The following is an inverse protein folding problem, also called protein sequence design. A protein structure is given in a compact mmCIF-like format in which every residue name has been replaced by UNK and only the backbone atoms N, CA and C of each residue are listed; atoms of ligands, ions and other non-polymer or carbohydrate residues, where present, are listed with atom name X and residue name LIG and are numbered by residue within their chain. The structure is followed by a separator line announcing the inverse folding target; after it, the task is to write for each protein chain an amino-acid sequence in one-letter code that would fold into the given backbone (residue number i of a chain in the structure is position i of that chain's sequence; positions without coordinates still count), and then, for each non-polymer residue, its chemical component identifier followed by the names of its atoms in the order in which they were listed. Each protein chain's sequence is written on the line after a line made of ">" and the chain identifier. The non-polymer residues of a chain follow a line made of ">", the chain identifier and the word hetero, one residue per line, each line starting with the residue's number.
data_IF_370559527614
#
_entry.id   IF_370559527614
#
_cell.length_a   1.000
_cell.length_b   1.000
_cell.length_c   1.000
_cell.angle_alpha   90.00
_cell.angle_beta   90.00
_cell.angle_gamma   90.00
#
_symmetry.space_group_name_H-M   'P 1'
#
loop_
_entity.id
_entity.type
_entity.pdbx_description
1 polymer ?
#
# COMPACT_ATOMS: atom_id res chain seq x y z
N UNK A 1 12.83 -6.40 -48.42
CA UNK A 1 12.14 -7.95 -48.74
C UNK A 1 10.87 -7.66 -48.86
N UNK A 2 10.87 -8.00 -49.73
CA UNK A 2 9.25 -7.90 -50.22
C UNK A 2 8.26 -9.30 -50.84
N UNK A 3 7.01 -9.89 -50.20
CA UNK A 3 6.15 -10.34 -50.49
C UNK A 3 5.15 -9.98 -50.39
N UNK A 4 4.08 -9.41 -51.26
CA UNK A 4 2.67 -9.20 -51.12
C UNK A 4 1.85 -10.56 -51.30
N UNK A 5 0.71 -10.96 -51.19
CA UNK A 5 0.04 -11.42 -51.84
C UNK A 5 -1.20 -10.60 -52.40
N UNK A 6 -1.75 -10.40 -53.07
CA UNK A 6 -3.38 -10.17 -53.68
C UNK A 6 -4.29 -11.22 -53.93
N UNK A 7 -5.71 -10.98 -53.68
CA UNK A 7 -6.63 -12.03 -54.30
C UNK A 7 -7.81 -10.84 -54.67
N UNK A 8 -8.06 -11.13 -55.87
CA UNK A 8 -9.20 -10.10 -56.83
C UNK A 8 -9.74 -10.93 -57.94
N UNK A 9 -11.06 -11.19 -57.67
CA UNK A 9 -12.43 -11.44 -58.00
C UNK A 9 -12.03 -11.92 -59.68
N UNK A 10 -12.62 -12.92 -59.87
CA UNK A 10 -13.85 -12.66 -60.85
C UNK A 10 -15.04 -14.16 -60.92
N UNK A 11 -16.19 -13.85 -61.25
CA UNK A 11 -17.38 -15.04 -61.50
C UNK A 11 -17.98 -14.20 -62.92
N UNK A 12 -18.32 -14.67 -64.15
CA UNK A 12 -19.21 -14.34 -64.92
C UNK A 12 -20.54 -13.94 -65.09
N UNK A 13 -21.27 -13.40 -66.39
CA UNK A 13 -21.93 -12.64 -66.82
C UNK A 13 -23.16 -13.73 -67.10
N UNK A 14 -24.40 -13.40 -66.62
CA UNK A 14 -25.84 -13.54 -67.26
C UNK A 14 -26.62 -14.57 -68.43
N UNK A 15 -28.01 -14.97 -67.44
CA UNK A 15 -28.82 -15.06 -68.71
C UNK A 15 -29.93 -15.23 -67.86
N UNK A 16 -31.10 -14.51 -68.51
CA UNK A 16 -32.71 -14.32 -67.89
C UNK A 16 -33.50 -15.75 -68.04
N UNK A 17 -34.75 -15.82 -66.78
CA UNK A 17 -35.93 -16.33 -67.48
C UNK A 17 -36.98 -15.74 -66.25
N UNK A 18 -38.04 -15.49 -65.95
CA UNK A 18 -39.64 -15.08 -65.96
C UNK A 18 -40.21 -15.14 -64.93
N UNK A 19 -40.88 -14.55 -63.70
CA UNK A 19 -42.02 -14.88 -63.59
C UNK A 19 -42.70 -15.47 -62.64
N UNK A 20 -43.23 -14.61 -61.38
CA UNK A 20 -44.20 -15.10 -61.20
C UNK A 20 -44.66 -13.82 -59.51
N UNK A 21 -45.60 -13.43 -59.20
CA UNK A 21 -46.11 -12.63 -58.36
C UNK A 21 -46.17 -13.44 -57.22
N UNK A 22 -46.05 -13.55 -55.53
CA UNK A 22 -47.38 -13.01 -55.10
C UNK A 22 -47.01 -11.99 -53.81
N UNK A 23 -47.76 -11.79 -53.19
CA UNK A 23 -48.64 -11.03 -51.83
C UNK A 23 -47.72 -9.77 -51.59
N UNK A 24 -48.35 -9.14 -50.90
CA UNK A 24 -48.18 -8.23 -49.86
C UNK A 24 -47.31 -8.61 -48.93
N UNK A 25 -46.08 -8.27 -48.29
CA UNK A 25 -45.77 -9.16 -46.81
C UNK A 25 -46.13 -7.88 -45.82
N UNK A 26 -47.33 -8.60 -45.40
CA UNK A 26 -47.90 -7.55 -43.92
C UNK A 26 -47.01 -7.13 -43.40
N UNK A 27 -46.55 -6.02 -43.34
CA UNK A 27 -45.71 -5.27 -42.44
C UNK A 27 -46.39 -5.67 -40.73
N UNK A 28 -45.71 -6.97 -40.06
CA UNK A 28 -45.72 -7.02 -39.07
C UNK A 28 -45.34 -5.97 -38.08
N UNK A 29 -46.26 -5.68 -37.45
CA UNK A 29 -46.32 -4.24 -36.49
C UNK A 29 -45.90 -5.20 -35.68
N UNK A 30 -44.14 -4.75 -34.93
CA UNK A 30 -43.40 -5.30 -34.34
C UNK A 30 -44.07 -4.57 -32.95
N UNK A 31 -45.08 -4.96 -32.44
CA UNK A 31 -45.43 -4.25 -31.19
C UNK A 31 -44.98 -4.49 -29.87
N UNK A 32 -43.79 -3.03 -29.74
CA UNK A 32 -44.02 -2.71 -28.41
C UNK A 32 -43.69 -3.55 -27.32
N UNK A 33 -42.66 -4.24 -27.00
CA UNK A 33 -41.64 -5.17 -26.69
C UNK A 33 -40.57 -4.91 -25.97
N UNK A 34 -39.89 -4.05 -27.32
CA UNK A 34 -38.28 -3.30 -27.36
C UNK A 34 -38.35 -2.23 -26.32
N UNK A 35 -39.72 -2.05 -25.65
CA UNK A 35 -39.15 -0.37 -24.84
C UNK A 35 -38.66 -0.74 -23.74
N UNK A 36 -39.51 -2.19 -22.88
CA UNK A 36 -39.64 -2.56 -21.32
C UNK A 36 -38.12 -2.78 -20.99
N UNK A 37 -37.33 -3.78 -22.22
CA UNK A 37 -36.32 -4.17 -22.07
C UNK A 37 -34.95 -3.14 -22.36
N UNK A 38 -34.88 -2.41 -23.07
CA UNK A 38 -34.33 -0.91 -23.78
C UNK A 38 -34.21 0.11 -22.79
N UNK A 39 -35.59 0.15 -22.04
CA UNK A 39 -35.89 0.84 -20.86
C UNK A 39 -34.96 0.76 -19.78
N UNK A 40 -34.99 -0.47 -19.52
CA UNK A 40 -33.94 -1.77 -18.47
C UNK A 40 -32.69 -1.53 -18.41
N UNK A 41 -32.02 -1.42 -19.70
CA UNK A 41 -30.78 -2.08 -20.38
C UNK A 41 -30.07 -0.31 -20.26
N UNK A 42 -31.24 0.53 -20.12
CA UNK A 42 -30.56 2.48 -20.09
C UNK A 42 -30.47 2.59 -18.87
N UNK A 43 -31.35 2.15 -17.54
CA UNK A 43 -31.25 2.34 -16.42
C UNK A 43 -29.76 2.19 -15.81
N UNK A 44 -29.80 0.46 -15.85
CA UNK A 44 -28.10 -0.06 -15.71
C UNK A 44 -27.31 0.28 -16.40
N UNK A 45 -27.56 0.82 -17.67
CA UNK A 45 -26.26 1.83 -17.94
C UNK A 45 -26.13 3.05 -17.08
N UNK A 46 -26.84 3.78 -17.02
CA UNK A 46 -27.09 4.73 -16.00
C UNK A 46 -26.38 4.33 -14.77
N UNK A 47 -26.64 3.42 -13.96
CA UNK A 47 -26.42 2.92 -12.39
C UNK A 47 -24.58 2.82 -12.87
N UNK A 48 -24.32 1.51 -14.01
CA UNK A 48 -23.36 1.77 -13.98
C UNK A 48 -22.07 2.62 -14.62
N UNK A 49 -22.59 3.41 -15.15
CA UNK A 49 -21.90 5.02 -15.52
C UNK A 49 -21.38 5.59 -14.25
N UNK A 50 -22.72 6.08 -13.44
CA UNK A 50 -22.29 5.95 -12.17
C UNK A 50 -21.50 6.11 -10.66
N UNK A 51 -21.77 4.04 -11.00
CA UNK A 51 -20.43 3.90 -9.90
C UNK A 51 -19.10 4.07 -10.86
N UNK A 52 -19.05 3.84 -11.73
CA UNK A 52 -18.06 3.74 -12.13
C UNK A 52 -17.00 5.31 -12.44
N UNK A 53 -17.74 6.70 -12.50
CA UNK A 53 -17.40 7.57 -12.30
C UNK A 53 -17.48 7.98 -10.38
N UNK A 54 -17.77 7.37 -9.85
CA UNK A 54 -17.74 7.35 -8.30
C UNK A 54 -16.59 6.50 -8.25
N UNK A 55 -16.42 5.64 -8.50
CA UNK A 55 -15.12 4.87 -8.26
C UNK A 55 -13.91 5.47 -8.81
N UNK A 56 -13.64 6.15 -10.00
CA UNK A 56 -12.87 7.00 -10.34
C UNK A 56 -12.18 7.98 -9.62
N UNK A 57 -13.47 8.87 -9.64
CA UNK A 57 -12.78 9.72 -7.65
C UNK A 57 -12.71 9.20 -6.76
N UNK A 58 -12.90 8.04 -6.34
CA UNK A 58 -12.34 7.59 -4.98
C UNK A 58 -11.21 6.97 -5.37
N UNK A 59 -10.39 6.12 -6.26
CA UNK A 59 -9.44 6.29 -6.94
C UNK A 59 -8.20 7.23 -6.97
N UNK A 60 -9.33 8.55 -7.31
CA UNK A 60 -7.84 10.19 -7.55
C UNK A 60 -7.88 10.38 -6.07
N UNK A 61 -9.16 9.95 -4.96
CA UNK A 61 -8.48 10.61 -3.77
C UNK A 61 -8.09 9.70 -2.74
N UNK A 62 -7.54 7.95 -3.48
CA UNK A 62 -6.89 7.33 -2.87
C UNK A 62 -5.83 7.56 -2.59
N UNK A 63 -4.97 8.01 -4.47
CA UNK A 63 -3.67 8.37 -4.73
C UNK A 63 -3.38 9.25 -3.83
N UNK A 64 -4.21 10.51 -3.57
CA UNK A 64 -3.47 12.08 -2.75
C UNK A 64 -3.31 11.22 -1.26
N UNK A 65 -3.90 10.62 -1.10
CA UNK A 65 -3.68 9.68 0.26
C UNK A 65 -2.43 9.51 0.21
N UNK A 66 -2.34 8.39 -0.70
CA UNK A 66 -0.94 7.73 -0.69
C UNK A 66 0.29 8.24 -0.60
N UNK A 67 0.23 9.40 -1.79
CA UNK A 67 1.41 10.74 -2.13
C UNK A 67 1.67 10.85 -0.89
N UNK A 68 1.05 11.55 -0.21
CA UNK A 68 1.14 12.97 0.76
C UNK A 68 1.19 11.69 2.66
N UNK A 69 1.13 10.13 2.19
CA UNK A 69 1.49 9.54 3.81
C UNK A 69 3.24 9.58 3.02
N UNK A 70 3.14 9.03 2.17
CA UNK A 70 4.59 8.52 1.92
C UNK A 70 5.22 10.05 2.25
N UNK A 71 4.63 11.29 1.96
CA UNK A 71 5.57 12.28 2.38
C UNK A 71 6.24 12.39 3.60
N UNK A 72 4.98 12.14 4.59
CA UNK A 72 5.01 11.84 6.15
C UNK A 72 6.26 11.06 6.41
N UNK A 73 6.21 9.62 5.35
CA UNK A 73 7.27 8.23 6.32
C UNK A 73 8.55 9.01 5.94
N UNK A 74 8.97 9.60 4.83
CA UNK A 74 10.11 10.49 4.43
C UNK A 74 10.26 11.67 5.35
N UNK A 75 9.48 11.94 5.80
CA UNK A 75 10.07 12.62 7.01
C UNK A 75 10.39 12.42 8.16
N UNK A 76 9.74 11.23 8.58
CA UNK A 76 10.18 10.58 9.91
C UNK A 76 11.54 10.03 9.76
N UNK A 77 11.59 9.41 8.56
CA UNK A 77 12.76 8.73 8.12
C UNK A 77 14.06 10.17 8.13
N UNK A 78 14.17 11.14 8.17
CA UNK A 78 14.99 12.04 8.32
C UNK A 78 15.21 11.87 10.10
N UNK A 79 14.74 11.48 10.53
CA UNK A 79 14.69 11.23 12.07
C UNK A 79 16.23 10.89 12.76
N UNK A 80 17.23 12.14 13.24
CA UNK A 80 18.17 11.58 14.23
C UNK A 80 18.37 11.87 15.56
N UNK A 81 19.10 11.70 16.36
CA UNK A 81 19.41 12.13 17.97
C UNK A 81 19.65 13.30 17.76
N UNK A 82 19.64 14.38 17.26
CA UNK A 82 19.14 15.82 17.92
C UNK A 82 18.39 16.62 16.80
N UNK A 83 17.78 16.19 16.42
CA UNK A 83 16.53 16.91 15.99
C UNK A 83 15.01 16.03 15.78
N UNK A 84 15.23 15.09 17.01
CA UNK A 84 14.05 14.36 17.07
C UNK A 84 12.67 14.90 17.26
N UNK A 85 12.80 15.98 17.82
CA UNK A 85 11.46 16.48 18.40
C UNK A 85 10.95 17.34 16.98
N UNK A 86 11.84 17.73 16.25
CA UNK A 86 11.65 18.73 15.23
C UNK A 86 10.96 18.09 13.70
N UNK A 87 11.39 16.64 13.69
CA UNK A 87 11.23 15.80 13.03
C UNK A 87 9.96 15.28 12.95
N UNK A 88 9.26 15.10 14.05
CA UNK A 88 8.04 14.32 14.65
C UNK A 88 6.92 15.67 14.53
N UNK A 89 7.44 16.99 15.16
CA UNK A 89 6.36 18.07 15.46
C UNK A 89 5.79 18.15 14.05
N UNK A 90 6.61 18.25 12.86
CA UNK A 90 6.56 18.59 11.87
C UNK A 90 5.98 16.90 10.93
N UNK A 91 6.32 16.00 10.71
CA UNK A 91 5.55 14.55 10.49
C UNK A 91 4.30 14.38 11.34
N UNK A 92 3.59 15.04 11.84
CA UNK A 92 2.79 14.73 12.56
C UNK A 92 1.58 16.09 12.29
N UNK A 93 2.02 17.26 12.20
CA UNK A 93 1.30 18.26 11.40
C UNK A 93 1.47 17.54 10.02
N UNK A 94 1.94 17.65 9.36
CA UNK A 94 1.54 16.54 7.59
C UNK A 94 0.48 15.32 7.74
N UNK A 95 1.11 14.63 8.96
CA UNK A 95 -0.14 13.44 9.27
C UNK A 95 -1.41 14.14 9.55
N UNK A 96 -1.85 15.05 10.06
CA UNK A 96 -3.04 15.68 10.15
C UNK A 96 -3.51 16.23 9.23
N UNK A 97 -2.67 16.94 8.50
CA UNK A 97 -3.24 17.73 7.20
C UNK A 97 -3.61 16.46 6.26
N UNK A 98 -2.73 15.52 6.31
CA UNK A 98 -3.53 14.23 5.56
C UNK A 98 -4.94 13.16 5.85
N UNK A 99 -5.02 13.90 7.48
CA UNK A 99 -6.29 13.04 7.90
C UNK A 99 -7.26 14.25 7.27
N UNK A 100 -6.73 15.74 7.57
CA UNK A 100 -8.25 16.82 7.37
C UNK A 100 -8.55 17.17 5.58
N UNK A 101 -7.48 17.12 5.29
CA UNK A 101 -7.23 17.60 3.50
C UNK A 101 -8.01 15.93 2.60
N UNK A 102 -7.01 15.05 2.97
CA UNK A 102 -7.57 13.88 2.17
C UNK A 102 -8.04 13.06 2.07
N UNK A 103 -8.24 12.43 3.61
CA UNK A 103 -9.07 11.30 4.07
C UNK A 103 -10.28 12.02 4.05
N UNK A 104 -10.75 12.91 4.84
CA UNK A 104 -12.13 13.37 4.68
C UNK A 104 -12.68 13.71 3.33
N UNK A 105 -11.79 14.17 1.93
CA UNK A 105 -12.37 14.30 1.17
C UNK A 105 -12.97 12.55 0.58
N UNK A 106 -12.03 11.47 0.88
CA UNK A 106 -12.47 10.38 0.81
C UNK A 106 -13.66 9.46 1.14
N UNK A 107 -13.65 9.62 2.74
CA UNK A 107 -15.09 9.78 3.35
C UNK A 107 -16.64 10.42 2.78
N UNK A 108 -16.06 11.57 2.33
CA UNK A 108 -16.55 12.68 1.11
C UNK A 108 -17.68 11.58 0.43
N UNK A 109 -16.31 11.49 -0.70
CA UNK A 109 -17.24 10.56 -1.96
C UNK A 109 -17.65 8.71 -1.40
N UNK A 110 -17.07 8.40 -0.58
CA UNK A 110 -17.51 7.36 -0.19
C UNK A 110 -19.17 7.36 0.56
N UNK A 111 -19.64 8.37 1.09
CA UNK A 111 -20.96 8.67 1.58
C UNK A 111 -22.18 7.99 0.45
N UNK A 112 -23.42 7.83 1.59
CA UNK A 112 -24.06 7.13 0.33
C UNK A 112 -23.99 5.91 -0.33
N UNK A 113 -22.76 5.13 0.02
CA UNK A 113 -22.29 3.83 -0.82
C UNK A 113 -21.77 2.65 0.32
N UNK A 114 -21.80 1.30 -0.69
CA UNK A 114 -22.05 0.45 0.46
C UNK A 114 -20.46 0.56 0.28
N UNK A 115 -19.37 1.05 1.32
CA UNK A 115 -18.28 0.80 1.79
C UNK A 115 -17.20 -0.26 1.10
N UNK A 116 -18.16 -1.70 1.02
CA UNK A 116 -16.80 -2.61 0.84
C UNK A 116 -16.97 -2.92 -1.10
N UNK A 117 -17.98 -2.67 -1.69
CA UNK A 117 -17.75 -1.99 -2.99
C UNK A 117 -16.41 -1.52 -3.51
N UNK A 118 -15.93 -0.41 -3.27
CA UNK A 118 -15.09 -0.01 -3.33
C UNK A 118 -14.07 0.33 -2.44
N UNK A 119 -13.98 -0.85 -2.06
CA UNK A 119 -12.77 -1.31 -0.92
C UNK A 119 -11.44 -1.09 -1.83
N UNK A 120 -11.33 -1.91 -2.92
CA UNK A 120 -10.63 -2.04 -4.15
C UNK A 120 -9.50 -0.73 -4.76
N UNK A 121 -10.98 0.61 -4.64
CA UNK A 121 -10.32 2.03 -5.55
C UNK A 121 -9.47 2.59 -3.77
N UNK A 122 -10.22 2.34 -2.88
CA UNK A 122 -9.40 3.42 -1.58
C UNK A 122 -8.44 2.32 -0.42
N UNK A 123 -8.23 0.98 -0.59
CA UNK A 123 -7.31 0.44 0.62
C UNK A 123 -5.71 0.45 0.15
N UNK A 124 -5.36 0.94 -1.01
CA UNK A 124 -3.80 1.53 -1.01
C UNK A 124 -3.95 2.47 -0.49
N UNK A 125 -4.68 3.66 -0.57
CA UNK A 125 -4.47 5.06 0.70
C UNK A 125 -4.46 5.01 1.32
N UNK A 126 -5.81 3.85 2.19
CA UNK A 126 -5.86 3.90 3.40
C UNK A 126 -4.62 3.05 4.11
N UNK A 127 -4.27 1.62 3.66
CA UNK A 127 -2.98 1.21 4.15
C UNK A 127 -1.46 2.19 4.41
N UNK A 128 -1.33 3.32 3.02
CA UNK A 128 0.12 3.72 3.30
C UNK A 128 -0.43 5.09 4.50
N UNK A 129 -1.65 5.51 4.63
CA UNK A 129 -1.98 5.91 6.14
C UNK A 129 -1.67 5.61 7.11
N UNK A 130 -2.32 4.51 7.38
CA UNK A 130 -1.91 3.45 8.36
C UNK A 130 -0.26 3.13 9.07
N UNK A 131 0.62 3.40 7.72
CA UNK A 131 2.08 2.58 7.70
C UNK A 131 2.13 4.47 7.99
N UNK A 132 1.77 5.16 7.69
CA UNK A 132 2.51 6.45 8.05
C UNK A 132 1.89 7.13 9.41
N UNK A 133 0.96 6.62 9.82
CA UNK A 133 0.48 6.99 11.73
C UNK A 133 0.83 6.43 11.97
N UNK A 134 0.82 4.58 12.19
CA UNK A 134 1.85 4.15 12.92
C UNK A 134 2.81 3.76 13.07
N UNK A 135 3.79 4.72 12.11
CA UNK A 135 5.06 4.69 12.37
C UNK A 135 5.56 6.10 12.73
N UNK A 136 4.56 7.24 12.94
CA UNK A 136 4.78 8.60 13.82
C UNK A 136 4.53 8.03 15.09
N UNK A 137 3.42 7.22 15.34
CA UNK A 137 3.42 6.98 17.03
C UNK A 137 4.22 6.27 17.24
N UNK A 138 4.80 5.16 16.47
CA UNK A 138 6.04 4.33 17.10
C UNK A 138 7.58 4.71 17.47
N UNK A 139 7.57 6.42 16.79
CA UNK A 139 8.80 7.12 16.71
C UNK A 139 8.78 7.74 17.72
N UNK A 140 7.29 8.07 18.22
CA UNK A 140 7.15 9.37 19.13
C UNK A 140 7.29 8.72 20.37
N UNK A 141 5.99 7.62 20.64
CA UNK A 141 5.89 6.58 21.88
C UNK A 141 6.44 5.70 22.39
N UNK A 142 7.32 4.94 21.09
CA UNK A 142 7.56 3.58 21.39
C UNK A 142 6.39 2.66 20.94
N UNK A 143 4.93 2.53 20.86
CA UNK A 143 3.97 1.90 20.68
C UNK A 143 2.98 2.15 19.94
N UNK A 144 2.25 0.94 19.46
CA UNK A 144 1.32 0.57 18.52
C UNK A 144 0.65 1.76 18.61
N UNK A 145 0.01 2.29 17.41
CA UNK A 145 -1.44 2.98 17.22
C UNK A 145 -2.51 1.77 16.85
N UNK A 146 -3.34 1.33 17.70
CA UNK A 146 -4.54 0.98 17.74
C UNK A 146 -5.59 0.75 16.63
N UNK A 147 -6.12 0.09 16.34
CA UNK A 147 -7.14 0.44 14.93
C UNK A 147 -8.12 1.19 15.46
N UNK A 148 -9.08 0.70 16.98
CA UNK A 148 -9.66 1.90 17.56
C UNK A 148 -9.51 3.23 17.83
N UNK A 149 -8.20 3.53 17.69
CA UNK A 149 -7.48 4.60 18.31
C UNK A 149 -7.53 5.62 16.72
N UNK A 150 -7.08 4.91 16.06
CA UNK A 150 -7.10 5.45 14.33
C UNK A 150 -8.73 5.63 13.92
N UNK A 151 -9.58 4.87 14.32
CA UNK A 151 -10.90 5.59 13.84
C UNK A 151 -11.73 5.98 14.71
N UNK A 152 -11.23 6.35 15.84
CA UNK A 152 -11.46 7.92 16.74
C UNK A 152 -10.96 9.00 16.10
N UNK A 153 -9.86 8.71 15.65
CA UNK A 153 -9.32 10.26 14.75
C UNK A 153 -9.86 10.42 13.50
N UNK A 154 -10.57 10.04 13.16
CA UNK A 154 -11.35 9.50 11.81
C UNK A 154 -13.30 10.17 11.93
N UNK A 155 -13.99 9.95 13.11
CA UNK A 155 -14.95 9.87 13.11
C UNK A 155 -15.66 11.68 13.09
N UNK A 156 -14.77 11.88 13.83
CA UNK A 156 -15.01 13.99 13.53
C UNK A 156 -15.28 13.87 12.25
N UNK A 157 -14.63 13.84 11.21
CA UNK A 157 -14.55 13.59 9.94
C UNK A 157 -15.55 13.67 9.00
N UNK A 158 -16.58 12.71 9.51
CA UNK A 158 -17.24 12.53 9.27
C UNK A 158 -18.74 12.82 9.44
N UNK A 159 -20.00 12.56 8.34
CA UNK A 159 -21.12 13.91 8.37
C UNK A 159 -22.04 12.44 10.32
N UNK A 160 -22.13 13.45 11.16
CA UNK A 160 -23.02 12.94 12.15
C UNK A 160 -24.18 12.35 11.94
N UNK A 161 -24.77 12.89 10.44
CA UNK A 161 -25.76 11.56 10.12
C UNK A 161 -25.85 10.92 9.68
N UNK A 162 -24.69 10.43 8.96
CA UNK A 162 -24.15 9.10 8.11
C UNK A 162 -23.01 8.32 8.92
N UNK A 163 -23.20 7.04 8.10
CA UNK A 163 -22.12 6.09 8.69
C UNK A 163 -20.88 6.31 8.52
N UNK A 164 -20.06 6.88 9.45
CA UNK A 164 -18.73 6.85 9.12
C UNK A 164 -18.18 5.89 8.63
N UNK A 165 -16.51 6.48 7.83
CA UNK A 165 -15.88 5.53 7.27
C UNK A 165 -14.87 4.48 8.48
N UNK A 166 -15.23 3.43 8.89
CA UNK A 166 -14.47 2.71 9.71
C UNK A 166 -13.20 1.41 8.88
N UNK A 167 -12.03 1.85 9.26
CA UNK A 167 -10.69 1.51 8.64
C UNK A 167 -11.57 0.21 9.02
N UNK A 168 -11.36 -1.28 8.43
CA UNK A 168 -11.29 -2.54 8.19
C UNK A 168 -10.01 -3.44 8.98
N UNK A 169 -10.14 -4.36 9.25
CA UNK A 169 -9.13 -5.02 9.87
C UNK A 169 -8.26 -5.61 8.81
N UNK A 170 -8.74 -6.20 7.53
CA UNK A 170 -7.74 -6.50 6.96
C UNK A 170 -6.65 -5.17 6.31
N UNK A 171 -7.35 -3.79 6.18
CA UNK A 171 -6.63 -2.80 5.74
C UNK A 171 -5.52 -2.01 6.77
N UNK A 172 -5.91 -2.62 7.80
CA UNK A 172 -5.34 -2.23 9.66
C UNK A 172 -4.18 -2.85 9.31
N UNK A 173 -4.49 -4.23 9.05
CA UNK A 173 -3.26 -5.58 9.06
C UNK A 173 -2.34 -5.73 7.94
N UNK A 174 -2.41 -5.10 6.82
CA UNK A 174 -1.84 -4.80 5.33
C UNK A 174 -1.22 -3.68 5.68
N UNK A 175 -1.47 -2.36 6.17
CA UNK A 175 -0.94 -1.46 6.51
C UNK A 175 0.33 -1.62 7.43
N UNK A 176 0.29 -2.32 8.61
CA UNK A 176 1.18 -2.36 10.04
C UNK A 176 1.72 -3.21 9.21
N UNK A 177 1.66 -4.61 8.23
CA UNK A 177 2.78 -5.19 7.83
C UNK A 177 3.62 -4.37 6.59
N UNK A 178 3.20 -3.25 6.38
CA UNK A 178 4.08 -2.39 5.54
C UNK A 178 5.06 -1.36 6.35
N UNK A 179 4.45 -1.13 7.81
CA UNK A 179 5.07 -0.16 8.77
C UNK A 179 6.64 -1.25 9.32
N UNK A 180 6.66 -2.59 9.21
CA UNK A 180 7.62 -3.04 9.33
C UNK A 180 8.70 -3.15 8.43
N UNK A 181 8.77 -2.81 7.16
CA UNK A 181 9.64 -2.53 6.52
C UNK A 181 10.23 -1.10 6.64
N UNK A 182 9.37 -0.03 6.96
CA UNK A 182 9.91 1.27 7.20
C UNK A 182 10.95 1.05 8.82
N UNK A 183 10.18 0.47 9.76
CA UNK A 183 11.39 -0.30 10.90
C UNK A 183 12.22 -0.20 10.70
N UNK A 184 12.29 -1.39 9.64
CA UNK A 184 13.32 -2.03 9.67
C UNK A 184 14.58 -1.01 8.72
N UNK A 185 14.02 -0.30 8.15
CA UNK A 185 15.29 0.65 7.47
C UNK A 185 14.88 1.64 8.45
N UNK A 186 14.50 2.44 9.00
CA UNK A 186 15.05 2.91 10.35
C UNK A 186 15.94 2.24 11.35
N UNK A 187 15.81 1.22 11.47
CA UNK A 187 17.00 0.44 12.54
C UNK A 187 18.05 0.45 11.82
N UNK A 188 18.25 0.41 10.37
CA UNK A 188 19.29 0.09 9.57
C UNK A 188 20.17 1.51 9.88
N UNK A 189 19.27 2.46 9.58
CA UNK A 189 20.15 3.63 9.40
C UNK A 189 20.46 4.28 10.92
N UNK A 190 19.69 3.82 12.02
CA UNK A 190 20.20 3.97 13.45
C UNK A 190 21.40 3.71 13.48
N UNK A 191 21.76 2.24 13.57
CA UNK A 191 22.57 1.25 13.41
C UNK A 191 24.14 1.99 12.90
N UNK A 192 23.82 2.62 11.76
CA UNK A 192 24.68 3.37 11.33
C UNK A 192 25.37 4.31 11.65
N UNK A 193 24.15 5.28 12.63
CA UNK A 193 24.33 6.29 13.52
C UNK A 193 25.23 6.01 14.90
N UNK A 194 25.32 4.42 15.21
CA UNK A 194 26.01 3.85 16.53
C UNK A 194 24.97 4.06 17.65
N UNK A 195 23.25 4.03 17.24
CA UNK A 195 22.25 4.02 18.01
C UNK A 195 21.56 2.72 18.51
N UNK A 196 22.57 1.60 18.46
CA UNK A 196 22.17 0.34 18.79
C UNK A 196 21.36 -0.01 19.37
N UNK A 197 20.67 0.12 20.78
CA UNK A 197 19.86 0.70 21.60
C UNK A 197 18.51 0.77 20.92
N UNK A 198 18.29 1.57 20.27
CA UNK A 198 16.89 2.13 19.57
C UNK A 198 16.63 1.17 17.95
N UNK A 199 17.82 0.62 17.69
CA UNK A 199 17.22 -0.94 16.70
C UNK A 199 17.19 -1.51 17.63
N UNK A 200 17.76 -2.18 18.58
CA UNK A 200 16.78 -3.12 19.66
C UNK A 200 15.49 -2.97 19.77
N UNK A 201 15.12 -2.09 20.31
CA UNK A 201 13.72 -1.73 20.26
C UNK A 201 12.92 -1.94 19.41
N UNK A 202 13.36 -1.34 18.14
CA UNK A 202 12.59 -1.55 16.77
C UNK A 202 12.75 -2.79 16.64
N UNK A 203 13.77 -3.51 16.54
CA UNK A 203 13.95 -5.09 16.43
C UNK A 203 12.74 -5.99 17.52
N UNK A 204 12.72 -5.68 18.65
CA UNK A 204 11.68 -6.19 19.43
C UNK A 204 10.81 -5.98 18.95
N UNK A 205 9.80 -4.72 18.84
CA UNK A 205 8.73 -4.19 18.38
C UNK A 205 8.33 -4.79 17.33
N UNK A 206 9.06 -5.05 15.81
CA UNK A 206 8.59 -5.65 14.59
C UNK A 206 8.20 -7.33 14.72
N UNK A 207 9.65 -7.84 16.23
CA UNK A 207 9.53 -9.19 16.39
C UNK A 207 7.61 -9.42 16.71
N UNK A 208 7.46 -8.70 17.58
CA UNK A 208 6.51 -8.60 18.65
C UNK A 208 5.11 -8.56 17.61
N UNK A 209 4.75 -7.95 16.75
CA UNK A 209 4.27 -7.96 15.40
C UNK A 209 4.61 -9.31 14.81
N UNK A 210 5.38 -9.50 14.33
CA UNK A 210 5.48 -10.95 13.57
C UNK A 210 4.59 -12.06 14.34
N UNK A 211 5.21 -12.02 15.24
CA UNK A 211 4.56 -12.92 16.21
C UNK A 211 3.41 -12.97 16.40
N UNK A 212 2.51 -11.90 16.66
CA UNK A 212 1.16 -11.86 16.80
C UNK A 212 0.17 -12.60 15.52
N UNK A 213 0.91 -11.65 14.64
CA UNK A 213 0.82 -11.65 12.89
C UNK A 213 0.54 -13.75 12.57
N UNK A 214 1.48 -14.21 13.09
CA UNK A 214 1.91 -15.58 12.85
C UNK A 214 0.25 -16.08 13.02
N UNK A 215 -0.58 -15.81 13.94
CA UNK A 215 -1.35 -16.56 14.59
C UNK A 215 -2.95 -16.56 14.47
N UNK A 216 -2.83 -14.97 13.62
CA UNK A 216 -3.83 -14.26 13.00
C UNK A 216 -4.06 -14.94 11.37
N UNK A 217 -2.86 -14.91 10.73
CA UNK A 217 -3.20 -14.80 8.89
C UNK A 217 -3.36 -16.50 8.87
N UNK A 218 -2.74 -17.26 9.02
CA UNK A 218 -3.46 -18.55 8.75
C UNK A 218 -5.65 -18.76 9.23
N UNK A 219 -5.82 -17.73 9.88
CA UNK A 219 -7.31 -17.63 9.81
C UNK A 219 -7.84 -16.90 9.09
N UNK A 220 -7.32 -16.42 8.63
CA UNK A 220 -7.46 -15.43 7.55
C UNK A 220 -8.41 -15.95 6.09
N UNK A 221 -9.35 -15.47 5.78
CA UNK A 221 -9.35 -15.60 4.20
C UNK A 221 -9.22 -15.08 3.29
N UNK A 222 -8.87 -15.57 2.12
CA UNK A 222 -7.83 -14.86 1.02
C UNK A 222 -6.58 -14.30 1.61
N UNK A 223 -5.65 -14.93 2.61
CA UNK A 223 -4.48 -14.85 2.93
C UNK A 223 -3.34 -14.51 1.94
N UNK A 224 -3.20 -14.68 0.61
CA UNK A 224 -2.36 -14.68 -0.13
C UNK A 224 -1.48 -13.32 -0.08
N UNK A 225 -2.58 -11.95 -0.01
CA UNK A 225 -1.54 -10.38 0.06
C UNK A 225 -0.93 -10.98 1.93
N UNK A 226 -1.57 -11.61 2.86
CA UNK A 226 -0.70 -11.34 4.08
C UNK A 226 0.68 -12.31 3.93
N UNK A 227 0.16 -13.27 3.52
CA UNK A 227 0.83 -14.41 3.64
C UNK A 227 2.89 -13.95 2.77
N UNK A 228 2.56 -12.89 1.73
CA UNK A 228 3.70 -12.48 1.40
C UNK A 228 4.42 -11.09 1.73
N UNK A 229 3.35 -10.76 2.62
CA UNK A 229 3.96 -9.13 3.79
C UNK A 229 3.89 -10.25 4.95
N UNK A 230 3.67 -11.39 5.33
CA UNK A 230 4.56 -12.28 6.42
C UNK A 230 5.92 -12.57 5.89
N UNK A 231 6.13 -13.17 4.70
CA UNK A 231 7.88 -13.17 4.83
C UNK A 231 8.36 -12.45 4.37
N UNK A 232 7.68 -11.09 3.96
CA UNK A 232 8.66 -9.92 3.96
C UNK A 232 8.97 -9.29 5.21
N UNK A 233 8.15 -9.49 6.12
CA UNK A 233 8.49 -8.98 7.24
C UNK A 233 9.03 -10.08 8.12
N UNK A 234 9.19 -11.23 7.95
CA UNK A 234 10.50 -12.11 8.47
C UNK A 234 11.65 -11.64 8.31
N UNK A 235 11.93 -11.17 6.98
CA UNK A 235 12.64 -10.95 6.37
C UNK A 235 13.31 -9.74 7.00
N UNK A 236 12.75 -8.39 7.20
CA UNK A 236 12.98 -7.42 8.02
C UNK A 236 13.41 -7.48 9.12
N UNK A 237 12.59 -8.30 10.04
CA UNK A 237 13.29 -9.11 11.85
C UNK A 237 14.71 -9.68 11.00
N UNK A 238 15.19 -10.50 10.50
CA UNK A 238 16.41 -10.92 9.92
C UNK A 238 17.91 -10.22 9.78
N UNK A 239 17.12 -9.08 8.59
CA UNK A 239 18.26 -8.24 8.69
C UNK A 239 18.11 -7.00 9.77
N UNK A 240 17.56 -6.79 10.95
CA UNK A 240 17.99 -5.82 11.93
C UNK A 240 18.73 -6.86 12.76
N UNK A 241 18.05 -8.21 12.88
CA UNK A 241 19.02 -9.04 13.53
C UNK A 241 20.36 -9.08 13.47
N UNK A 242 20.63 -9.66 12.21
CA UNK A 242 21.92 -9.57 11.62
C UNK A 242 22.96 -8.12 11.64
N UNK A 243 22.26 -7.33 11.16
CA UNK A 243 23.09 -6.15 11.70
C UNK A 243 23.44 -5.40 13.17
N UNK A 244 22.33 -5.50 14.01
CA UNK A 244 22.76 -5.57 15.49
C UNK A 244 23.84 -6.79 15.97
N UNK A 245 23.84 -7.86 15.21
CA UNK A 245 24.71 -8.70 15.54
C UNK A 245 26.31 -8.17 15.14
N UNK A 246 26.32 -7.99 13.59
CA UNK A 246 27.45 -7.62 13.35
C UNK A 246 28.46 -6.44 13.84
N UNK A 247 27.27 -5.55 14.34
CA UNK A 247 27.71 -4.24 15.38
C UNK A 247 28.47 -4.62 16.96
N UNK A 248 27.84 -5.96 17.00
CA UNK A 248 27.93 -6.61 18.53
C UNK A 248 29.39 -7.01 18.50
N UNK A 249 29.80 -8.23 17.35
CA UNK A 249 30.97 -8.88 17.34
C UNK A 249 31.49 -7.85 17.49
N UNK A 250 31.64 -7.51 16.08
CA UNK A 250 33.09 -6.27 15.97
C UNK A 250 33.15 -5.20 16.85
N UNK A 251 32.42 -4.53 17.81
CA UNK A 251 32.50 -4.29 19.06
C UNK A 251 33.49 -4.53 20.05
N UNK A 252 33.33 -6.14 20.12
CA UNK A 252 33.74 -7.03 21.36
C UNK A 252 35.11 -7.37 20.81
N UNK A 253 35.30 -7.10 19.42
CA UNK A 253 36.89 -7.64 18.92
C UNK A 253 37.69 -6.30 19.05
N UNK A 254 36.98 -5.41 19.37
CA UNK A 254 37.81 -3.60 19.90
C UNK A 254 37.59 -3.66 21.17
N UNK A 255 38.16 -5.03 22.05
CA UNK A 255 38.35 -4.07 23.52
C UNK A 255 39.70 -3.76 23.47
N UNK A 256 39.85 -2.23 23.47
CA UNK A 256 41.91 -2.36 23.76
C UNK A 256 42.05 -2.79 25.14
N UNK A 257 43.08 -4.09 24.91
CA UNK A 257 43.67 -4.59 25.93
C UNK A 257 44.75 -3.21 26.67
N UNK A 258 43.93 -2.90 27.60
CA UNK A 258 44.71 -2.13 28.55
C UNK A 258 46.09 -1.59 28.69
N UNK A 259 46.61 -0.90 27.90
CA UNK A 259 47.98 -0.37 28.08
C UNK A 259 49.05 -0.45 27.04
N UNK A 260 48.42 0.19 25.95
CA UNK A 260 49.90 0.93 25.05
C UNK A 260 49.87 2.23 24.21
N UNK A 261 49.97 2.97 25.61
CA UNK A 261 50.36 4.24 24.76
C UNK A 261 51.65 4.55 24.00
N UNK A 262 51.62 3.27 22.75
CA UNK A 262 53.39 3.13 21.82
C UNK A 262 52.93 3.73 20.55
N UNK A 263 53.42 4.63 20.22
CA UNK A 263 53.20 5.32 19.11
C UNK A 263 53.83 4.81 18.03
N UNK A 264 54.24 3.33 17.69
CA UNK A 264 54.93 2.98 17.18
C UNK A 264 54.21 1.56 16.77
N UNK A 265 53.58 1.11 16.77
CA UNK A 265 52.76 -0.44 15.74
C UNK A 265 52.78 -0.16 14.53
N UNK A 266 53.61 0.08 13.52
CA UNK A 266 54.26 -0.05 12.23
C UNK A 266 53.28 -1.23 11.49
N UNK A 267 52.76 -1.18 10.60
CA UNK A 267 51.64 -2.23 10.25
C UNK A 267 52.96 -3.48 9.78
N UNK A 268 53.60 -4.47 10.53
CA UNK A 268 53.88 -5.14 9.62
C UNK A 268 53.08 -6.54 8.81
N UNK A 269 53.39 -6.05 7.76
CA UNK A 269 53.14 -7.11 6.58
C UNK A 269 53.90 -8.44 6.71
N UNK A 270 52.69 -9.33 6.57
CA UNK A 270 53.15 -10.59 6.47
C UNK A 270 53.83 -10.78 5.03
N UNK A 271 55.49 -11.91 4.88
CA UNK A 271 55.68 -12.10 4.40
C UNK A 271 55.30 -13.68 3.47
N UNK A 272 55.15 -13.64 2.05
CA UNK A 272 54.35 -15.40 2.27
C UNK A 272 55.95 -15.78 1.79
N UNK A 273 55.95 -16.97 2.53
CA UNK A 273 56.83 -17.84 2.08
C UNK A 273 56.19 -19.26 1.53
N UNK A 274 56.47 -19.29 -0.05
CA UNK A 274 57.06 -20.49 -0.53
C UNK A 274 55.81 -21.85 -1.22
N UNK A 275 55.86 -21.70 -2.35
CA UNK A 275 56.51 -22.79 -3.50
C UNK A 275 56.82 -22.27 -4.61
#
# INVERSE_FOLDING_TARGET
>A
MILRFSFSHRIPFATKVAGTMSTPKRARAMTTESSTMADAFTRYTDYLNQLNEKRERVVKASRDITMNSKKVIFQVHRLGKNNKEEVLEKAEKDLVAVADQYISRLIKELQGSDFWKLRRAYSPGVQEYIEAATFCRFCRMGTLLHLDEINATLLPLSDPSLEPLQINVLDYLLGLADLTGELMRLAIGRISDGEIEYAQKICKFVRDIYRELTLVVPRMDDSHDMNTKMDTMLQSVIKIENACFSVHVRGSEYMPLHGSNDPNSILLGVPDFET
#
